data_IF_301264381060
#
_entry.id   IF_301264381060
#
_cell.length_a   1.000
_cell.length_b   1.000
_cell.length_c   1.000
_cell.angle_alpha   90.00
_cell.angle_beta   90.00
_cell.angle_gamma   90.00
#
_symmetry.space_group_name_H-M   'P 1'
#
loop_
_entity.id
_entity.type
_entity.pdbx_description
1 polymer ?
#
# COMPACT_ATOMS: atom_id res chain seq x y z
N UNK A 1 -9.27 18.82 -32.44
CA UNK A 1 -8.71 17.45 -31.60
C UNK A 1 -10.07 16.78 -32.14
N UNK A 2 -9.56 15.29 -32.27
CA UNK A 2 -10.79 14.44 -32.65
C UNK A 2 -10.89 13.98 -31.62
N UNK A 3 -12.44 14.21 -30.99
CA UNK A 3 -13.04 13.74 -29.89
C UNK A 3 -12.88 11.92 -29.66
N UNK A 4 -13.36 11.70 -31.20
CA UNK A 4 -13.78 10.42 -31.08
C UNK A 4 -12.73 9.50 -30.87
N UNK A 5 -10.94 10.05 -31.37
CA UNK A 5 -10.00 9.37 -30.98
C UNK A 5 -9.67 9.14 -29.60
N UNK A 6 -9.41 10.13 -28.77
CA UNK A 6 -9.15 10.69 -27.32
C UNK A 6 -10.11 9.81 -26.63
N UNK A 7 -11.54 9.62 -27.13
CA UNK A 7 -12.64 8.56 -25.96
C UNK A 7 -11.82 7.12 -26.39
N UNK A 8 -11.97 6.75 -27.98
CA UNK A 8 -11.11 5.39 -27.91
C UNK A 8 -10.22 5.34 -27.19
N UNK A 9 -9.15 5.87 -27.06
CA UNK A 9 -7.91 5.56 -26.57
C UNK A 9 -7.92 5.89 -25.12
N UNK A 10 -8.63 6.35 -24.28
CA UNK A 10 -8.75 6.79 -23.07
C UNK A 10 -9.68 5.59 -22.72
N UNK A 11 -10.66 4.97 -23.23
CA UNK A 11 -11.37 3.77 -22.69
C UNK A 11 -10.79 2.37 -23.05
N UNK A 12 -9.72 2.41 -23.87
CA UNK A 12 -8.45 1.50 -23.42
C UNK A 12 -7.73 1.09 -22.53
N UNK A 13 -6.87 2.38 -22.94
CA UNK A 13 -5.81 2.81 -21.25
C UNK A 13 -6.70 2.70 -20.14
N UNK A 14 -7.68 3.29 -19.93
CA UNK A 14 -7.99 3.16 -18.25
C UNK A 14 -8.47 1.87 -17.75
N UNK A 15 -8.34 0.69 -18.84
CA UNK A 15 -8.67 -0.87 -18.27
C UNK A 15 -7.64 -1.41 -18.77
N UNK A 16 -6.30 -0.99 -18.84
CA UNK A 16 -4.90 -1.37 -18.35
C UNK A 16 -4.36 -1.41 -17.16
N UNK A 17 -3.73 -2.39 -16.46
CA UNK A 17 -3.21 -3.01 -15.35
C UNK A 17 -2.07 -2.31 -15.05
N UNK A 18 -1.64 -0.70 -15.73
CA UNK A 18 -0.52 0.00 -15.73
C UNK A 18 -0.57 1.02 -14.36
N UNK A 19 0.67 1.42 -14.24
CA UNK A 19 1.04 2.77 -13.40
C UNK A 19 0.42 4.20 -14.17
N UNK A 20 -0.25 5.58 -13.79
CA UNK A 20 -0.47 6.81 -14.16
C UNK A 20 0.13 7.16 -15.08
N UNK A 21 1.89 6.51 -14.92
CA UNK A 21 2.92 7.55 -16.28
C UNK A 21 2.96 6.19 -16.91
N UNK A 22 2.70 5.19 -17.23
CA UNK A 22 2.74 3.89 -18.13
C UNK A 22 1.51 4.27 -19.30
N UNK A 23 0.03 4.82 -18.67
CA UNK A 23 -0.46 5.71 -19.03
C UNK A 23 -0.98 6.61 -20.16
N UNK A 24 -0.24 7.72 -19.57
CA UNK A 24 0.52 8.52 -20.23
C UNK A 24 1.47 8.16 -21.58
N UNK A 25 2.36 7.64 -21.46
CA UNK A 25 3.21 7.15 -22.79
C UNK A 25 2.27 6.35 -23.91
N UNK A 26 1.45 5.02 -23.08
CA UNK A 26 0.65 4.80 -23.98
C UNK A 26 -0.92 5.49 -24.69
N UNK A 27 -1.19 6.17 -24.08
CA UNK A 27 -2.01 7.28 -24.58
C UNK A 27 -1.43 8.02 -25.84
N UNK A 28 -0.44 8.83 -25.57
CA UNK A 28 0.68 9.66 -26.68
C UNK A 28 0.75 8.69 -27.96
N UNK A 29 1.72 7.28 -27.57
CA UNK A 29 2.03 6.59 -28.62
C UNK A 29 0.65 6.48 -29.92
N UNK A 30 -0.48 6.10 -28.76
CA UNK A 30 -1.75 5.18 -29.46
C UNK A 30 -2.28 6.58 -30.25
N UNK A 31 -2.13 7.41 -29.57
CA UNK A 31 -2.65 9.12 -30.42
C UNK A 31 -2.10 9.14 -31.57
N UNK A 32 -0.66 9.37 -31.77
CA UNK A 32 0.20 9.32 -32.75
C UNK A 32 0.11 8.38 -33.92
N UNK A 33 0.21 6.81 -33.43
CA UNK A 33 -1.04 6.00 -34.81
C UNK A 33 -1.80 6.27 -35.39
N UNK A 34 -2.84 6.58 -34.58
CA UNK A 34 -4.18 6.78 -34.75
C UNK A 34 -3.89 8.21 -35.91
N UNK A 35 -3.50 9.45 -35.52
CA UNK A 35 -3.21 10.61 -36.17
C UNK A 35 -2.64 10.21 -37.79
N UNK A 36 -1.33 9.31 -37.27
CA UNK A 36 -1.16 8.98 -39.16
C UNK A 36 -1.96 7.72 -39.80
N UNK A 37 -2.61 6.71 -39.51
CA UNK A 37 -3.91 6.20 -39.91
C UNK A 37 -4.71 7.29 -40.67
N UNK A 38 -5.09 8.09 -39.56
CA UNK A 38 -5.99 8.89 -40.19
C UNK A 38 -5.49 10.03 -41.45
N UNK A 39 -4.23 10.48 -41.39
CA UNK A 39 -3.88 11.43 -42.16
C UNK A 39 -3.85 10.32 -43.82
N UNK A 40 -3.34 9.43 -43.56
CA UNK A 40 -3.37 8.23 -44.74
C UNK A 40 -4.36 8.23 -45.28
N UNK A 41 -5.46 7.87 -44.82
CA UNK A 41 -6.89 7.70 -45.30
C UNK A 41 -7.20 9.65 -45.56
N UNK A 42 -6.79 10.32 -45.50
CA UNK A 42 -7.30 11.53 -45.59
C UNK A 42 -6.60 11.82 -47.43
N UNK A 43 -5.15 11.46 -47.23
CA UNK A 43 -4.46 10.96 -48.54
C UNK A 43 -5.07 10.04 -49.50
N UNK A 44 -5.83 9.44 -48.69
CA UNK A 44 -6.53 8.47 -50.11
C UNK A 44 -8.07 9.19 -50.76
N UNK A 45 -8.36 10.30 -50.02
CA UNK A 45 -9.15 10.98 -50.94
C UNK A 45 -10.30 10.93 -49.42
N UNK A 46 -10.33 10.17 -48.31
CA UNK A 46 -11.68 10.21 -47.37
C UNK A 46 -12.01 11.52 -46.75
N UNK A 47 -12.91 11.71 -46.86
CA UNK A 47 -13.71 12.61 -45.65
C UNK A 47 -13.13 12.62 -44.32
N UNK A 48 -12.85 13.70 -43.43
CA UNK A 48 -12.31 13.74 -42.41
C UNK A 48 -13.15 12.40 -40.95
N UNK A 49 -14.44 12.36 -41.55
CA UNK A 49 -15.36 11.98 -40.25
C UNK A 49 -14.99 10.17 -40.81
N UNK A 50 -15.13 9.90 -42.22
CA UNK A 50 -14.88 8.25 -43.04
C UNK A 50 -13.07 7.76 -42.64
N UNK A 51 -12.68 8.76 -42.94
CA UNK A 51 -10.99 8.83 -41.91
C UNK A 51 -10.73 8.32 -41.30
N UNK A 52 -11.43 8.93 -39.88
CA UNK A 52 -11.55 8.68 -38.69
C UNK A 52 -11.94 7.17 -38.05
N UNK A 53 -13.27 6.87 -38.82
CA UNK A 53 -13.53 5.59 -38.56
C UNK A 53 -13.00 4.57 -39.07
N UNK A 54 -12.45 4.58 -40.28
CA UNK A 54 -11.33 3.65 -40.57
C UNK A 54 -10.26 3.39 -40.35
N UNK A 55 -9.38 5.03 -39.79
CA UNK A 55 -8.16 4.56 -38.94
C UNK A 55 -8.99 3.68 -37.50
N UNK A 56 -10.10 3.74 -36.72
CA UNK A 56 -10.42 3.46 -35.76
C UNK A 56 -10.35 1.62 -35.76
N UNK A 57 -11.64 1.26 -37.20
CA UNK A 57 -11.52 0.29 -37.31
C UNK A 57 -10.14 -1.19 -37.71
N UNK A 58 -9.31 -0.20 -38.17
CA UNK A 58 -8.20 -0.35 -39.06
C UNK A 58 -7.36 -0.94 -37.74
N UNK A 59 -7.56 0.07 -36.50
CA UNK A 59 -6.55 -0.15 -35.45
C UNK A 59 -7.07 -1.39 -34.67
N UNK A 60 -8.03 -1.53 -34.56
CA UNK A 60 -9.19 -3.04 -33.83
C UNK A 60 -10.15 -3.14 -33.06
N UNK A 61 -10.68 -4.31 -32.69
CA UNK A 61 -11.32 -4.35 -31.57
C UNK A 61 -10.87 -3.72 -30.44
N UNK A 62 -11.81 -2.72 -29.70
CA UNK A 62 -11.19 -2.16 -28.41
C UNK A 62 -10.90 -3.28 -27.28
N UNK A 63 -11.78 -4.44 -27.23
CA UNK A 63 -11.71 -5.42 -25.96
C UNK A 63 -10.36 -6.18 -26.37
N UNK A 64 -10.27 -6.99 -27.54
CA UNK A 64 -9.47 -7.42 -27.95
C UNK A 64 -7.75 -6.63 -28.34
N UNK A 65 -7.78 -5.52 -28.09
CA UNK A 65 -6.60 -4.88 -28.23
C UNK A 65 -6.40 -4.81 -26.44
N UNK A 66 -7.27 -4.52 -25.73
CA UNK A 66 -6.88 -3.89 -24.19
C UNK A 66 -6.20 -5.46 -23.79
N UNK A 67 -6.85 -6.68 -24.46
CA UNK A 67 -6.06 -7.89 -23.77
C UNK A 67 -5.08 -8.17 -24.30
N UNK A 68 -4.76 -8.29 -25.91
CA UNK A 68 -3.40 -8.32 -26.36
C UNK A 68 -2.32 -7.20 -26.16
N UNK A 69 -2.69 -6.40 -25.81
CA UNK A 69 -2.05 -5.37 -25.17
C UNK A 69 -1.78 -5.31 -23.34
N UNK A 70 -2.31 -5.90 -22.72
CA UNK A 70 -2.31 -6.20 -22.01
C UNK A 70 -1.24 -7.72 -21.07
N UNK A 71 -1.59 -8.35 -21.87
CA UNK A 71 -0.54 -9.49 -22.10
C UNK A 71 0.79 -9.27 -22.70
N UNK A 72 0.77 -8.44 -24.02
CA UNK A 72 2.06 -7.98 -24.11
C UNK A 72 2.94 -7.13 -23.48
N UNK A 73 2.55 -6.40 -22.46
CA UNK A 73 2.83 -5.01 -22.05
C UNK A 73 3.10 -6.14 -20.62
N UNK A 74 2.82 -7.08 -19.48
CA UNK A 74 2.62 -7.65 -18.83
C UNK A 74 2.37 -9.28 -18.70
N UNK A 75 2.92 -10.37 -19.55
CA UNK A 75 2.31 -11.41 -19.82
C UNK A 75 1.89 -12.09 -18.36
N UNK A 76 2.94 -11.82 -17.14
CA UNK A 76 3.12 -12.63 -15.92
C UNK A 76 2.51 -11.77 -15.00
N UNK A 77 1.78 -10.47 -15.13
CA UNK A 77 0.75 -9.69 -14.24
C UNK A 77 -0.31 -10.31 -13.54
N UNK A 78 -0.56 -11.51 -14.01
CA UNK A 78 -1.76 -12.64 -13.21
C UNK A 78 -1.51 -13.08 -11.79
N UNK A 79 0.05 -13.50 -12.62
CA UNK A 79 0.72 -14.76 -11.83
C UNK A 79 1.45 -13.53 -10.42
N UNK A 80 2.27 -12.79 -10.68
CA UNK A 80 2.25 -11.41 -9.81
C UNK A 80 1.35 -11.08 -8.95
N UNK A 81 0.37 -10.69 -9.59
CA UNK A 81 -0.74 -10.25 -8.79
C UNK A 81 -1.07 -11.37 -7.89
N UNK A 82 -1.45 -12.23 -8.11
CA UNK A 82 -1.63 -13.79 -7.37
C UNK A 82 -0.67 -13.93 -5.92
N UNK A 83 0.58 -14.17 -6.31
CA UNK A 83 1.70 -14.10 -5.42
C UNK A 83 1.58 -12.68 -4.69
N UNK A 84 1.57 -12.19 -5.16
CA UNK A 84 1.36 -10.46 -3.79
C UNK A 84 0.38 -10.91 -2.81
N UNK A 85 -0.61 -11.16 -3.37
CA UNK A 85 -1.85 -11.41 -2.67
C UNK A 85 -1.86 -12.72 -1.39
N UNK A 86 -0.86 -13.70 -1.83
CA UNK A 86 -0.45 -14.72 -1.30
C UNK A 86 0.29 -14.11 0.34
N UNK A 87 1.33 -13.51 -0.39
CA UNK A 87 2.79 -13.08 0.69
C UNK A 87 1.64 -12.21 1.72
N UNK A 88 0.92 -11.17 1.06
CA UNK A 88 0.08 -10.52 2.09
C UNK A 88 -0.97 -10.79 2.55
N UNK A 89 -1.21 -12.40 2.36
CA UNK A 89 -2.17 -13.09 3.22
C UNK A 89 -1.22 -13.87 4.43
N UNK A 90 0.20 -14.28 3.98
CA UNK A 90 0.69 -14.27 4.95
C UNK A 90 1.38 -13.91 6.09
N UNK A 91 1.83 -12.53 5.52
CA UNK A 91 2.58 -11.11 6.19
C UNK A 91 1.24 -11.06 7.04
N UNK A 92 -0.02 -10.49 6.92
CA UNK A 92 -1.06 -10.37 7.66
C UNK A 92 -1.35 -11.05 8.60
N UNK A 93 -1.28 -12.39 8.47
CA UNK A 93 -1.18 -13.39 9.44
C UNK A 93 -0.09 -13.47 10.68
N UNK A 94 1.21 -13.09 10.08
CA UNK A 94 2.30 -13.25 10.93
C UNK A 94 1.97 -11.74 11.93
N UNK A 95 1.53 -10.85 11.31
CA UNK A 95 1.57 -9.79 11.95
C UNK A 95 0.27 -9.84 12.70
N UNK A 96 -1.09 -10.14 12.73
CA UNK A 96 -1.64 -10.89 13.84
C UNK A 96 -1.78 -11.28 14.95
N UNK A 97 -0.81 -12.69 14.39
CA UNK A 97 -0.27 -13.62 15.43
C UNK A 97 0.50 -13.08 16.03
N UNK A 98 1.26 -12.42 15.80
CA UNK A 98 2.27 -11.11 17.20
C UNK A 98 1.64 -10.60 17.84
N UNK A 99 0.88 -9.73 17.21
CA UNK A 99 0.30 -8.68 17.86
C UNK A 99 -0.77 -9.29 18.67
N UNK A 100 -2.16 -9.92 18.42
CA UNK A 100 -2.53 -10.57 19.21
C UNK A 100 -3.16 -12.00 19.59
N UNK A 101 -3.02 -13.07 18.35
CA UNK A 101 -2.87 -14.38 18.97
C UNK A 101 -1.67 -14.78 20.34
N UNK A 102 -0.57 -14.38 19.99
CA UNK A 102 0.35 -15.22 20.69
C UNK A 102 -0.01 -14.47 22.39
N UNK A 103 -0.27 -13.01 22.23
CA UNK A 103 -0.89 -12.84 23.60
C UNK A 103 -2.31 -13.43 24.33
N UNK A 104 -3.43 -13.16 23.42
CA UNK A 104 -4.62 -14.62 23.13
C UNK A 104 -4.04 -16.24 23.93
N UNK A 105 -2.89 -16.19 23.63
CA UNK A 105 -2.61 -18.03 23.99
C UNK A 105 -2.39 -17.66 25.31
N UNK A 106 -1.27 -16.93 25.92
CA UNK A 106 -0.55 -16.60 27.04
C UNK A 106 -1.61 -16.08 28.03
N UNK A 107 -2.64 -15.80 27.62
CA UNK A 107 -3.98 -15.08 28.46
C UNK A 107 -4.35 -16.63 28.44
N UNK A 108 -4.79 -16.92 27.92
CA UNK A 108 -5.77 -18.24 28.35
C UNK A 108 -4.70 -19.62 29.31
N UNK A 109 -3.72 -19.69 28.64
CA UNK A 109 -2.85 -20.60 29.36
C UNK A 109 -2.66 -20.11 30.89
N UNK A 110 -2.45 -18.70 31.30
CA UNK A 110 -2.55 -18.00 32.02
C UNK A 110 -3.70 -18.46 33.31
N UNK A 111 -4.39 -18.29 32.59
CA UNK A 111 -5.88 -18.69 32.80
C UNK A 111 -6.49 -19.99 33.89
N UNK A 112 -6.01 -20.98 32.65
CA UNK A 112 -6.12 -22.49 32.86
C UNK A 112 -4.91 -22.54 34.29
N UNK A 113 -3.92 -22.08 34.18
CA UNK A 113 -2.94 -22.94 35.12
C UNK A 113 -3.04 -21.36 36.36
N UNK A 114 -4.11 -21.14 36.97
CA UNK A 114 -4.56 -20.36 38.10
C UNK A 114 -3.90 -19.34 38.40
N UNK A 115 -3.44 -19.03 37.37
CA UNK A 115 -2.94 -17.46 37.12
C UNK A 115 -3.67 -16.07 37.66
N UNK A 116 -3.93 -15.28 38.78
CA UNK A 116 -4.83 -14.53 39.78
C UNK A 116 -4.49 -13.30 38.56
N UNK A 117 -3.63 -12.54 38.48
CA UNK A 117 -2.83 -12.02 37.87
C UNK A 117 -2.71 -11.33 36.32
N UNK A 118 -2.67 -10.31 35.40
CA UNK A 118 -2.91 -10.39 34.11
C UNK A 118 -1.60 -9.57 33.82
N UNK A 119 -0.58 -10.19 33.23
CA UNK A 119 0.69 -9.76 32.59
C UNK A 119 0.88 -8.79 31.68
N UNK A 120 -0.45 -8.29 31.21
CA UNK A 120 -0.62 -7.26 30.17
C UNK A 120 -1.16 -5.83 30.74
N UNK A 121 -1.81 -5.88 31.84
CA UNK A 121 -3.06 -5.08 32.10
C UNK A 121 -2.31 -4.83 33.77
N UNK A 122 -2.28 -3.18 33.82
CA UNK A 122 -2.39 -2.68 34.94
C UNK A 122 -3.55 -2.68 35.77
N UNK A 123 -3.77 -3.62 36.95
CA UNK A 123 -4.81 -3.25 37.88
C UNK A 123 -4.78 -2.37 38.68
N UNK A 124 -6.05 -1.35 38.71
CA UNK A 124 -6.31 -0.34 39.46
C UNK A 124 -6.22 -0.36 41.23
N UNK A 125 -5.76 0.22 41.57
CA UNK A 125 -5.28 -0.07 43.12
C UNK A 125 -6.87 0.41 43.86
N UNK A 126 -7.30 1.31 43.72
CA UNK A 126 -8.34 1.45 44.78
C UNK A 126 -10.07 2.25 44.06
N UNK A 127 -9.97 1.36 43.00
CA UNK A 127 -11.49 0.93 42.30
C UNK A 127 -11.44 0.11 41.22
N UNK A 128 -12.67 -0.53 41.18
CA UNK A 128 -12.85 -1.42 40.11
C UNK A 128 -13.56 -1.33 38.63
N UNK A 129 -13.35 0.55 38.78
CA UNK A 129 -14.20 1.37 37.44
C UNK A 129 -13.61 1.34 36.00
N UNK A 130 -14.71 1.16 35.47
CA UNK A 130 -13.98 1.30 33.72
C UNK A 130 -13.36 2.53 33.30
N UNK A 131 -12.92 4.30 34.36
CA UNK A 131 -12.65 4.69 33.99
C UNK A 131 -11.42 4.91 34.56
N UNK A 132 -10.86 4.00 36.26
CA UNK A 132 -9.82 3.91 36.63
C UNK A 132 -8.82 3.01 35.87
N UNK A 133 -9.52 1.63 35.15
CA UNK A 133 -9.14 0.90 34.24
C UNK A 133 -8.17 1.20 32.91
N UNK A 134 -9.03 2.85 32.54
CA UNK A 134 -8.48 3.11 31.35
C UNK A 134 -7.43 4.03 31.53
N UNK A 135 -7.56 4.60 32.53
CA UNK A 135 -6.39 5.87 32.84
C UNK A 135 -5.09 4.97 33.17
N UNK A 136 -4.71 3.89 33.73
CA UNK A 136 -4.02 3.41 33.72
C UNK A 136 -3.10 2.44 32.56
N UNK A 137 -4.38 1.88 31.70
CA UNK A 137 -3.96 1.20 30.53
C UNK A 137 -4.15 2.07 29.48
N UNK A 138 -4.36 3.18 29.39
CA UNK A 138 -3.98 3.61 28.21
C UNK A 138 -3.27 5.03 27.92
N UNK A 139 -2.01 4.98 27.33
CA UNK A 139 -1.81 6.46 26.88
C UNK A 139 -2.03 6.88 25.28
N UNK A 140 -2.76 8.03 25.88
CA UNK A 140 -2.93 8.91 24.67
C UNK A 140 -2.40 10.00 24.68
N UNK A 141 -0.94 10.62 25.49
CA UNK A 141 0.06 11.68 25.52
C UNK A 141 1.16 11.13 24.13
N UNK A 142 1.13 11.78 23.50
CA UNK A 142 2.40 11.29 21.97
C UNK A 142 3.62 11.57 22.83
N UNK A 143 3.98 10.58 22.60
CA UNK A 143 5.71 10.90 22.64
C UNK A 143 5.67 10.49 24.38
N UNK A 144 5.10 10.83 25.43
CA UNK A 144 5.07 10.23 27.12
C UNK A 144 5.63 9.37 27.19
N UNK A 145 5.47 8.38 26.65
CA UNK A 145 6.20 6.97 27.09
C UNK A 145 7.86 7.18 26.32
N UNK A 146 8.02 7.35 25.13
CA UNK A 146 9.38 7.70 24.43
C UNK A 146 9.92 9.23 25.56
N UNK A 147 9.25 10.15 25.68
CA UNK A 147 10.50 11.13 27.00
C UNK A 147 10.66 10.44 28.31
N UNK A 148 9.63 9.67 28.75
CA UNK A 148 9.75 9.03 29.96
C UNK A 148 11.39 7.80 30.22
N UNK A 149 11.14 7.42 29.22
CA UNK A 149 12.58 6.54 28.55
C UNK A 149 13.63 7.30 28.72
N UNK A 150 13.68 8.40 27.71
CA UNK A 150 14.99 9.35 27.61
C UNK A 150 15.44 9.60 28.63
N UNK A 151 14.29 10.72 29.31
CA UNK A 151 14.70 11.30 30.35
C UNK A 151 14.73 10.69 31.93
N UNK A 152 14.42 9.48 32.33
CA UNK A 152 14.56 8.45 33.36
C UNK A 152 15.48 7.72 33.48
N UNK A 153 16.58 7.74 32.80
CA UNK A 153 17.59 7.32 32.53
C UNK A 153 18.88 7.32 33.36
N UNK A 154 18.62 6.26 34.90
CA UNK A 154 20.48 5.66 34.98
C UNK A 154 20.21 4.38 34.85
N UNK A 155 19.27 3.43 34.72
CA UNK A 155 19.15 2.01 34.73
C UNK A 155 18.21 1.54 33.81
N UNK A 156 18.34 1.81 32.33
CA UNK A 156 17.19 1.15 31.61
C UNK A 156 18.16 1.18 30.73
N UNK A 157 17.88 -0.61 30.09
CA UNK A 157 18.59 -0.89 28.79
C UNK A 157 18.46 -0.30 27.33
N UNK A 158 19.18 0.22 26.44
CA UNK A 158 18.72 1.08 25.52
C UNK A 158 18.42 -0.21 24.17
N UNK A 159 18.70 -1.50 24.53
CA UNK A 159 18.25 -2.16 23.75
C UNK A 159 16.80 -2.61 23.39
N UNK A 160 16.65 -2.27 24.82
CA UNK A 160 15.05 -2.88 24.53
C UNK A 160 14.01 -1.65 24.40
N UNK A 161 14.11 -0.88 24.61
CA UNK A 161 13.80 0.68 23.87
C UNK A 161 13.96 0.75 22.12
N UNK A 162 14.84 0.18 21.64
CA UNK A 162 15.64 0.20 20.48
C UNK A 162 14.44 -1.12 20.01
N UNK A 163 14.84 -2.36 20.46
CA UNK A 163 13.94 -3.35 19.89
C UNK A 163 12.29 -3.00 19.72
N UNK A 164 12.04 -2.09 20.80
CA UNK A 164 10.23 -2.23 20.93
C UNK A 164 10.23 -1.29 20.05
N UNK A 165 10.74 0.34 19.47
CA UNK A 165 10.42 1.00 18.80
C UNK A 165 10.72 0.77 17.57
N UNK A 166 11.79 0.07 16.99
CA UNK A 166 11.95 -0.35 15.69
C UNK A 166 11.35 -1.96 15.30
N UNK A 167 10.98 -2.74 16.40
CA UNK A 167 9.56 -3.84 16.12
C UNK A 167 8.44 -3.46 15.33
N UNK A 168 8.01 -2.13 15.99
CA UNK A 168 6.97 -1.48 15.47
C UNK A 168 7.02 -0.75 14.55
N UNK A 169 8.21 0.00 14.27
CA UNK A 169 8.39 0.62 13.10
C UNK A 169 8.17 -0.70 11.67
N UNK A 170 8.65 -1.91 12.14
CA UNK A 170 9.40 -2.69 11.16
C UNK A 170 8.25 -3.73 10.67
N UNK A 171 7.31 -4.00 11.45
CA UNK A 171 6.10 -4.63 11.52
C UNK A 171 4.81 -4.25 10.58
N UNK A 172 4.89 -3.08 10.96
CA UNK A 172 4.49 -2.49 9.63
C UNK A 172 4.99 -1.65 8.04
N UNK A 173 6.11 -1.68 8.52
CA UNK A 173 7.00 -1.70 6.76
C UNK A 173 6.08 -2.19 5.76
N UNK A 174 5.78 -3.54 5.78
CA UNK A 174 5.35 -4.59 4.44
C UNK A 174 4.25 -4.04 4.54
N UNK A 175 3.55 -3.34 5.42
CA UNK A 175 1.86 -2.76 4.64
C UNK A 175 1.83 -1.50 3.95
N UNK A 176 2.86 -1.01 4.38
CA UNK A 176 3.51 0.17 3.08
C UNK A 176 3.91 -0.06 1.70
N UNK A 177 4.31 -1.21 1.28
CA UNK A 177 4.58 -1.82 0.17
C UNK A 177 3.32 -2.42 -0.22
N UNK A 178 2.85 -2.95 0.31
CA UNK A 178 1.62 -3.98 0.11
C UNK A 178 0.29 -3.50 -0.62
N UNK A 179 -0.06 -2.41 0.23
CA UNK A 179 -1.45 -1.63 -0.27
C UNK A 179 -0.83 -0.77 -1.65
N UNK A 180 0.19 -0.08 -1.83
CA UNK A 180 -0.12 0.82 -3.40
C UNK A 180 0.18 -0.56 -4.73
N UNK A 181 0.98 -1.87 -4.44
CA UNK A 181 0.94 -3.26 -4.92
C UNK A 181 -0.59 -3.61 -5.21
N UNK A 182 -1.14 -4.13 -4.28
CA UNK A 182 -2.76 -4.67 -4.19
C UNK A 182 -3.83 -4.18 -4.89
N UNK A 183 -3.83 -2.30 -4.64
CA UNK A 183 -5.05 -2.05 -4.80
C UNK A 183 -4.36 0.04 -5.40
N UNK A 184 -4.46 0.08 -6.47
CA UNK A 184 -4.58 1.27 -7.26
C UNK A 184 -4.89 2.56 -6.45
N UNK A 185 -5.94 2.75 -5.86
CA UNK A 185 -6.37 4.03 -5.27
C UNK A 185 -5.24 4.33 -3.73
N UNK A 186 -4.43 3.22 -3.61
CA UNK A 186 -3.03 4.03 -2.69
C UNK A 186 -1.80 4.18 -3.28
N UNK A 187 -2.00 4.77 -4.41
CA UNK A 187 -0.74 5.87 -4.90
C UNK A 187 -0.55 6.88 -3.96
N UNK A 188 -0.78 7.37 -3.35
CA UNK A 188 -0.84 8.99 -2.38
C UNK A 188 -0.46 8.47 -0.82
N UNK A 189 0.42 8.94 -0.25
CA UNK A 189 1.03 8.08 0.94
C UNK A 189 -0.45 9.19 1.76
N UNK A 190 -0.87 9.74 2.13
CA UNK A 190 -2.05 10.01 2.80
C UNK A 190 -2.75 9.00 3.32
N UNK A 191 -3.14 8.17 1.92
CA UNK A 191 -4.20 7.18 2.04
C UNK A 191 -3.41 5.55 2.71
N UNK A 192 -2.48 5.53 2.77
CA UNK A 192 -1.18 5.15 3.53
C UNK A 192 -1.51 5.44 5.34
N UNK A 193 -1.13 7.15 5.71
CA UNK A 193 -1.42 6.67 6.50
C UNK A 193 -2.33 6.67 7.34
N UNK A 194 -3.26 7.42 6.77
CA UNK A 194 -5.11 7.25 7.03
C UNK A 194 -5.02 5.93 7.40
N UNK A 195 -5.14 4.47 6.65
CA UNK A 195 -5.24 3.19 6.68
C UNK A 195 -4.38 2.81 7.44
N UNK A 196 -3.19 3.28 7.85
CA UNK A 196 -2.12 2.70 9.18
C UNK A 196 -2.62 3.15 10.50
N UNK A 197 -2.86 4.26 10.54
CA UNK A 197 -3.76 4.49 11.76
C UNK A 197 -5.04 4.02 12.22
N UNK A 198 -6.00 4.09 11.23
CA UNK A 198 -6.68 3.38 11.54
C UNK A 198 -6.92 1.66 11.98
N UNK A 199 -5.65 0.73 11.06
CA UNK A 199 -5.58 -0.80 11.59
C UNK A 199 -4.50 -0.45 12.61
N UNK A 200 -3.94 0.17 13.38
CA UNK A 200 -2.48 -0.05 14.40
C UNK A 200 -3.86 0.26 15.50
N UNK A 201 -4.55 1.61 15.26
CA UNK A 201 -5.33 1.87 16.78
C UNK A 201 -6.51 0.80 16.67
N UNK A 202 -6.89 0.19 16.01
CA UNK A 202 -7.91 -0.92 15.92
C UNK A 202 -7.17 -1.75 16.72
N UNK A 203 -6.39 -2.45 16.48
CA UNK A 203 -5.16 -3.56 17.17
C UNK A 203 -4.82 -3.26 18.56
N UNK A 204 -4.11 -1.80 19.24
CA UNK A 204 -4.38 -1.41 20.21
C UNK A 204 -5.53 -1.38 21.07
N UNK A 205 -6.47 -0.93 20.12
CA UNK A 205 -7.89 -0.88 20.98
C UNK A 205 -8.20 -2.60 21.19
N UNK A 206 -8.32 -3.37 20.65
CA UNK A 206 -8.62 -4.73 20.88
C UNK A 206 -7.80 -5.14 21.17
N UNK A 207 -6.40 -5.28 21.87
CA UNK A 207 -5.52 -5.44 22.99
C UNK A 207 -6.14 -4.62 24.20
N UNK A 208 -6.63 -4.23 24.37
CA UNK A 208 -6.82 -3.00 25.26
C UNK A 208 -8.15 -3.82 25.94
N UNK A 209 -9.51 -3.66 25.17
CA UNK A 209 -10.61 -4.60 25.10
C UNK A 209 -10.82 -5.74 25.86
N UNK A 210 -9.69 -6.53 25.40
CA UNK A 210 -9.22 -8.27 25.44
C UNK A 210 -8.61 -8.38 26.74
N UNK A 211 -8.04 -6.80 26.71
CA UNK A 211 -7.00 -7.00 28.27
C UNK A 211 -5.71 -8.28 27.89
N UNK A 212 -5.34 -7.89 27.09
CA UNK A 212 -4.20 -8.58 26.49
C UNK A 212 -3.05 -7.40 25.79
N UNK A 213 -3.14 -6.29 26.41
CA UNK A 213 -2.18 -5.23 26.13
C UNK A 213 -2.79 -3.64 26.21
N UNK A 214 -1.74 -2.74 26.45
CA UNK A 214 -2.19 -1.26 26.96
C UNK A 214 -2.56 -0.71 25.93
N UNK A 215 -3.28 0.14 25.30
CA UNK A 215 -3.50 1.64 24.69
C UNK A 215 -2.19 1.99 24.62
N UNK A 216 -1.55 2.17 23.80
CA UNK A 216 -0.03 3.13 23.38
C UNK A 216 -0.42 3.42 22.05
N UNK A 217 -0.90 4.96 21.96
CA UNK A 217 -0.43 6.05 21.16
C UNK A 217 0.64 6.63 20.25
N UNK A 218 1.73 5.86 21.26
CA UNK A 218 3.33 5.71 20.35
C UNK A 218 3.44 5.14 19.32
N UNK A 219 2.86 3.74 19.69
CA UNK A 219 3.03 2.28 19.07
C UNK A 219 2.00 2.49 17.26
N UNK A 220 0.78 3.35 17.88
CA UNK A 220 0.42 3.64 16.75
C UNK A 220 1.15 4.55 15.57
N UNK A 221 1.84 5.84 16.24
CA UNK A 221 2.20 6.61 15.32
C UNK A 221 3.79 5.88 14.82
N UNK A 222 4.46 4.83 15.21
CA UNK A 222 5.58 4.28 14.98
C UNK A 222 4.76 2.98 13.60
N UNK A 223 4.26 2.43 13.97
CA UNK A 223 3.31 1.72 12.66
C UNK A 223 2.83 2.68 11.51
N UNK A 224 2.40 4.18 11.99
CA UNK A 224 2.35 4.60 10.83
C UNK A 224 3.49 5.26 9.94
N UNK A 225 4.48 5.34 11.11
CA UNK A 225 6.09 6.05 10.66
C UNK A 225 6.84 4.74 9.70
N UNK A 226 6.84 3.43 10.28
CA UNK A 226 6.61 1.78 9.55
C UNK A 226 6.20 2.09 8.31
N UNK A 227 4.80 2.01 8.09
CA UNK A 227 4.31 2.18 6.73
C UNK A 227 4.69 3.03 5.86
N UNK A 228 4.92 4.40 6.36
CA UNK A 228 5.62 5.58 5.17
C UNK A 228 6.40 4.98 4.69
N UNK A 229 7.75 4.47 5.62
CA UNK A 229 8.87 4.39 4.87
C UNK A 229 8.45 3.42 3.84
N UNK A 230 7.92 1.89 4.48
CA UNK A 230 7.41 0.89 3.22
C UNK A 230 6.97 1.24 2.17
N UNK A 231 6.26 2.46 2.04
CA UNK A 231 5.92 3.22 0.82
C UNK A 231 6.61 3.59 0.21
N UNK A 232 7.39 4.46 0.88
CA UNK A 232 8.48 5.18 -0.02
C UNK A 232 9.66 4.46 -0.60
N UNK A 233 10.08 3.19 0.16
CA UNK A 233 10.53 2.30 -0.55
C UNK A 233 10.52 1.31 -2.19
N UNK A 234 9.06 1.47 -1.59
CA UNK A 234 8.36 0.45 -2.90
C UNK A 234 8.65 1.97 -4.22
N UNK A 235 8.45 3.35 -3.56
CA UNK A 235 8.58 4.19 -5.31
C UNK A 235 10.14 3.90 -5.74
N UNK A 236 11.30 3.97 -4.46
CA UNK A 236 12.72 4.39 -4.68
C UNK A 236 12.76 2.31 -5.37
N UNK A 237 12.03 1.14 -5.16
CA UNK A 237 12.81 0.06 -6.20
C UNK A 237 12.18 -0.15 -6.98
N UNK A 238 10.84 0.89 -7.78
CA UNK A 238 10.03 1.17 -8.65
C UNK A 238 11.22 2.36 -9.69
N UNK A 239 11.46 3.40 -9.17
CA UNK A 239 12.46 3.86 -10.05
C UNK A 239 13.79 3.41 -10.39
N UNK A 240 13.94 2.67 -9.40
CA UNK A 240 15.62 1.66 -9.36
C UNK A 240 15.22 0.53 -10.52
N UNK A 241 14.81 -0.24 -10.38
CA UNK A 241 14.26 -1.46 -11.30
C UNK A 241 13.42 -1.38 -12.81
N UNK A 242 13.32 0.42 -13.02
CA UNK A 242 12.51 1.08 -13.98
C UNK A 242 13.57 1.68 -14.98
N UNK A 243 14.93 2.21 -14.57
CA UNK A 243 16.05 2.30 -15.58
C UNK A 243 17.51 0.91 -15.57
N UNK A 244 17.32 0.77 -17.22
CA UNK A 244 17.17 1.02 -18.54
C UNK A 244 15.73 0.88 -18.87
N UNK A 245 15.42 1.21 -19.55
CA UNK A 245 14.35 0.99 -20.82
C UNK A 245 14.29 1.82 -21.64
N UNK A 246 16.06 1.79 -22.76
CA UNK A 246 15.76 2.16 -24.18
C UNK A 246 16.04 2.87 -24.44
N UNK A 247 17.56 3.73 -24.38
CA UNK A 247 18.07 4.64 -25.94
C UNK A 247 17.74 3.75 -27.13
N UNK A 248 18.12 4.37 -28.06
CA UNK A 248 17.55 3.99 -29.80
C UNK A 248 16.22 3.94 -30.01
N UNK A 249 15.48 4.85 -30.86
CA UNK A 249 16.12 5.90 -32.15
C UNK A 249 15.63 7.11 -32.17
N UNK A 250 17.44 7.71 -32.50
CA UNK A 250 18.30 8.92 -32.54
C UNK A 250 18.39 8.31 -34.12
N UNK A 251 18.04 8.14 -34.96
CA UNK A 251 19.07 8.25 -36.65
C UNK A 251 17.70 8.47 -37.22
N UNK A 252 17.69 9.24 -38.49
CA UNK A 252 18.70 9.97 -39.58
C UNK A 252 17.55 11.33 -40.10
N UNK A 253 17.95 12.34 -39.48
CA UNK A 253 18.37 13.66 -40.97
C UNK A 253 19.20 14.29 -40.78
N UNK A 254 20.27 13.95 -41.50
CA UNK A 254 20.61 14.57 -42.57
C UNK A 254 19.34 15.05 -43.59
#
# INVERSE_FOLDING_TARGET
MDKKIDTYIHKIVNQLNCDEEEKRELIDEMRDHLHLLKNEYLDEGLTEEKATQKALESFGEQKELTKGLQDSLFPYYKVFKIGTWILFVLYSFVVLFKLLFERIIVRIFDSIHGMDWNRYIIPPENSEGIIEFLKFNTNIIPFKNTIKYIIGSDHFNLDIIINNTLGNILIFLPLGIFLPLLFKKYSRVSKIIVTSIVISFSIETIQLVLKIGQFDIDDVILNMIGSIFGFWLLRILKNVIILPKRGYFRRSTN
#
